data_IF_387900944855
#
_entry.id   IF_387900944855
#
_cell.length_a   1.000
_cell.length_b   1.000
_cell.length_c   1.000
_cell.angle_alpha   90.00
_cell.angle_beta   90.00
_cell.angle_gamma   90.00
#
_symmetry.space_group_name_H-M   'P 1'
#
loop_
_entity.id
_entity.type
_entity.pdbx_description
1 polymer ?
#
# COMPACT_ATOMS: atom_id res chain seq x y z
N UNK A 1 49.26 1.30 -4.67
CA UNK A 1 48.25 -0.14 -4.59
C UNK A 1 46.48 0.52 -4.65
N UNK A 2 45.88 -0.68 -5.51
CA UNK A 2 44.65 -0.46 -6.23
C UNK A 2 43.71 -0.01 -5.06
N UNK A 3 42.31 0.48 -5.28
CA UNK A 3 41.96 0.36 -6.73
C UNK A 3 40.46 0.47 -6.53
N UNK A 4 39.77 1.37 -7.02
CA UNK A 4 38.12 1.76 -6.76
C UNK A 4 37.20 1.01 -6.94
N UNK A 5 36.30 -0.14 -6.36
CA UNK A 5 34.86 -0.24 -7.14
C UNK A 5 33.82 0.39 -7.05
N UNK A 6 33.19 0.84 -8.45
CA UNK A 6 32.08 1.44 -8.80
C UNK A 6 30.95 -0.01 -8.16
N UNK A 7 29.98 0.54 -7.61
CA UNK A 7 28.98 -0.76 -7.50
C UNK A 7 27.77 -0.65 -8.93
N UNK A 8 27.64 -1.19 -9.95
CA UNK A 8 26.74 -1.50 -10.98
C UNK A 8 25.62 -1.45 -10.60
N UNK A 9 24.85 -0.18 -11.36
CA UNK A 9 23.15 -0.86 -11.29
C UNK A 9 23.30 -1.66 -12.43
N UNK A 10 21.96 -2.66 -11.52
CA UNK A 10 21.79 -3.52 -12.47
C UNK A 10 21.50 -3.56 -14.10
N UNK A 11 22.23 -4.21 -14.69
CA UNK A 11 22.16 -3.34 -16.55
C UNK A 11 21.84 -4.49 -17.03
N UNK A 12 21.20 -3.72 -17.77
CA UNK A 12 20.41 -4.80 -18.98
C UNK A 12 21.41 -5.77 -19.76
N UNK A 13 21.77 -7.55 -19.04
CA UNK A 13 22.48 -8.18 -19.86
C UNK A 13 22.15 -8.49 -21.21
N UNK A 14 21.98 -7.53 -22.82
CA UNK A 14 22.35 -7.69 -23.42
C UNK A 14 23.06 -8.15 -24.37
N UNK A 15 23.10 -9.56 -24.42
CA UNK A 15 24.25 -10.51 -25.32
C UNK A 15 23.91 -10.18 -26.78
N UNK A 16 24.23 -9.52 -27.43
CA UNK A 16 23.82 -9.40 -29.19
C UNK A 16 25.36 -10.25 -30.07
N UNK A 17 24.61 -11.48 -30.75
CA UNK A 17 25.77 -12.37 -31.32
C UNK A 17 25.37 -11.02 -33.20
N UNK A 18 26.35 -11.12 -33.63
CA UNK A 18 25.80 -10.66 -35.22
C UNK A 18 26.28 -11.55 -36.29
N UNK A 19 24.88 -11.27 -37.02
CA UNK A 19 24.95 -11.54 -38.94
C UNK A 19 25.11 -12.87 -39.16
N UNK A 20 24.09 -13.02 -39.86
CA UNK A 20 23.99 -13.16 -41.66
C UNK A 20 22.72 -13.26 -42.68
N UNK A 21 22.35 -12.73 -43.20
CA UNK A 21 21.28 -13.27 -44.73
C UNK A 21 20.21 -12.88 -45.26
N UNK A 22 19.80 -12.00 -46.28
CA UNK A 22 19.37 -12.04 -46.96
C UNK A 22 17.45 -12.43 -47.48
N UNK A 23 16.36 -11.66 -47.66
CA UNK A 23 15.24 -11.70 -48.47
C UNK A 23 15.18 -12.89 -49.61
N UNK A 24 14.01 -12.81 -49.96
CA UNK A 24 12.61 -12.07 -49.89
C UNK A 24 11.12 -12.91 -49.71
N UNK A 25 9.88 -12.39 -49.75
CA UNK A 25 8.79 -12.53 -49.37
C UNK A 25 8.26 -13.00 -50.90
N UNK A 26 7.41 -13.95 -51.48
CA UNK A 26 6.11 -12.94 -51.26
C UNK A 26 4.26 -13.59 -51.18
N UNK A 27 3.52 -12.96 -51.22
CA UNK A 27 1.76 -12.72 -51.04
C UNK A 27 0.88 -13.81 -51.44
N UNK A 28 -0.09 -13.35 -50.81
CA UNK A 28 -1.28 -14.23 -50.75
C UNK A 28 -2.25 -14.41 -49.93
N UNK A 29 -3.10 -12.66 -50.70
CA UNK A 29 -4.53 -12.54 -50.36
C UNK A 29 -5.59 -13.91 -49.84
N UNK A 30 -6.23 -14.49 -48.73
CA UNK A 30 -7.86 -14.32 -48.99
C UNK A 30 -8.42 -13.76 -48.35
N UNK A 31 -9.55 -13.39 -48.26
CA UNK A 31 -11.03 -12.83 -47.67
C UNK A 31 -11.83 -13.77 -46.94
N UNK A 32 -11.79 -14.09 -45.94
CA UNK A 32 -12.88 -14.84 -45.19
C UNK A 32 -13.91 -13.89 -44.25
N UNK A 33 -15.12 -13.59 -44.81
CA UNK A 33 -16.26 -13.63 -43.78
C UNK A 33 -16.36 -12.55 -42.29
N UNK A 34 -16.98 -11.93 -42.60
CA UNK A 34 -17.39 -10.89 -42.16
C UNK A 34 -18.16 -11.52 -41.24
N UNK A 35 -18.67 -12.00 -40.18
CA UNK A 35 -19.90 -12.14 -39.02
C UNK A 35 -18.99 -12.25 -37.37
N UNK A 36 -19.75 -10.50 -36.78
CA UNK A 36 -19.45 -10.22 -34.91
C UNK A 36 -19.74 -11.34 -34.51
N UNK A 37 -18.94 -12.31 -33.54
CA UNK A 37 -19.29 -13.20 -32.51
C UNK A 37 -20.35 -12.16 -31.59
N UNK A 38 -21.14 -12.56 -31.12
CA UNK A 38 -21.72 -12.36 -29.86
C UNK A 38 -20.96 -12.49 -28.77
N UNK A 39 -20.88 -11.07 -27.77
CA UNK A 39 -20.43 -10.58 -27.18
C UNK A 39 -19.91 -12.04 -26.27
N UNK A 40 -18.96 -12.41 -26.11
CA UNK A 40 -17.61 -12.94 -25.00
C UNK A 40 -17.97 -12.15 -23.76
N UNK A 41 -19.11 -13.04 -22.83
CA UNK A 41 -19.41 -12.57 -21.90
C UNK A 41 -17.74 -13.11 -21.45
N UNK A 42 -16.33 -12.29 -21.58
CA UNK A 42 -15.69 -12.56 -20.67
C UNK A 42 -15.83 -13.22 -19.56
N UNK A 43 -14.93 -13.91 -18.61
CA UNK A 43 -15.05 -14.58 -17.53
C UNK A 43 -14.86 -13.49 -16.74
N UNK A 44 -15.20 -13.32 -15.50
CA UNK A 44 -14.86 -12.27 -14.40
C UNK A 44 -14.05 -12.41 -13.31
N UNK A 45 -12.90 -12.85 -14.20
CA UNK A 45 -11.38 -13.59 -13.23
C UNK A 45 -10.57 -12.73 -14.12
N UNK A 46 -10.55 -11.60 -14.45
CA UNK A 46 -8.95 -11.08 -15.43
C UNK A 46 -9.15 -9.73 -15.15
N UNK A 47 -9.18 -9.05 -13.61
CA UNK A 47 -9.06 -8.01 -13.89
C UNK A 47 -7.51 -7.83 -13.59
N UNK A 48 -7.26 -7.80 -14.80
CA UNK A 48 -5.55 -7.62 -15.44
C UNK A 48 -4.86 -6.41 -13.78
N UNK A 49 -3.81 -6.51 -13.94
CA UNK A 49 -3.22 -5.84 -13.17
C UNK A 49 -2.86 -4.12 -14.04
N UNK A 50 -2.93 -4.29 -15.12
CA UNK A 50 -2.61 -3.35 -16.24
C UNK A 50 -4.45 -2.82 -15.68
N UNK A 51 -5.52 -3.09 -15.37
CA UNK A 51 -6.82 -2.25 -15.34
C UNK A 51 -6.56 -1.62 -13.80
N UNK A 52 -6.29 -2.34 -13.04
CA UNK A 52 -5.82 -1.16 -11.75
C UNK A 52 -5.28 -0.26 -11.80
N UNK A 53 -4.08 -0.10 -12.32
CA UNK A 53 -3.01 0.82 -12.79
C UNK A 53 -3.90 2.10 -13.88
N UNK A 54 -4.76 1.54 -14.62
CA UNK A 54 -5.09 2.57 -15.23
C UNK A 54 -6.63 3.62 -14.46
N UNK A 55 -6.82 2.71 -13.40
CA UNK A 55 -8.18 3.23 -12.82
C UNK A 55 -7.59 3.90 -10.72
N UNK A 56 -6.00 3.77 -10.75
CA UNK A 56 -5.67 4.83 -9.98
C UNK A 56 -4.57 3.87 -8.77
N UNK A 57 -4.64 2.12 -9.13
CA UNK A 57 -3.30 1.77 -8.30
C UNK A 57 -2.33 2.75 -8.05
N UNK A 58 -1.63 2.41 -6.96
CA UNK A 58 -0.48 3.04 -6.22
C UNK A 58 0.52 2.14 -7.06
N UNK A 59 1.28 3.24 -7.72
CA UNK A 59 2.31 2.33 -8.58
C UNK A 59 3.36 3.09 -8.66
N UNK A 60 4.89 3.31 -8.44
CA UNK A 60 5.81 4.22 -7.94
C UNK A 60 6.15 5.31 -8.71
N UNK A 61 6.80 4.62 -10.17
CA UNK A 61 6.72 5.07 -11.82
C UNK A 61 5.64 6.16 -11.71
N UNK A 62 4.69 6.12 -11.68
CA UNK A 62 3.54 6.60 -11.99
C UNK A 62 3.19 7.91 -10.76
N UNK A 63 3.48 7.72 -9.26
CA UNK A 63 3.18 8.43 -8.17
C UNK A 63 4.69 9.78 -8.54
N UNK A 64 5.63 9.32 -8.54
CA UNK A 64 7.25 10.02 -8.87
C UNK A 64 7.46 10.55 -9.88
N UNK A 65 8.03 9.56 -11.08
CA UNK A 65 7.87 10.04 -12.51
C UNK A 65 7.34 10.54 -13.25
N UNK A 66 5.94 10.14 -13.04
CA UNK A 66 4.82 10.89 -14.13
C UNK A 66 4.31 11.90 -13.30
N UNK A 67 4.44 12.11 -11.82
CA UNK A 67 3.74 13.08 -10.87
C UNK A 67 2.38 12.66 -11.02
N UNK A 68 1.74 11.60 -10.89
CA UNK A 68 0.43 11.52 -10.58
C UNK A 68 0.18 10.94 -9.33
N UNK A 69 0.47 11.81 -8.67
CA UNK A 69 0.50 12.17 -7.10
C UNK A 69 -0.97 11.90 -6.16
N UNK A 70 -1.91 11.82 -6.89
CA UNK A 70 -4.02 11.70 -7.13
C UNK A 70 -3.50 10.17 -5.81
N UNK A 71 -2.92 9.26 -7.10
CA UNK A 71 -2.40 7.82 -6.99
C UNK A 71 -2.41 7.78 -5.24
N UNK A 72 -1.92 7.94 -4.55
CA UNK A 72 -1.63 8.22 -3.45
C UNK A 72 -3.22 7.93 -2.71
N UNK A 73 -4.41 8.58 -2.88
CA UNK A 73 -5.50 8.59 -2.56
C UNK A 73 -6.25 7.47 -3.10
N UNK A 74 -6.32 7.61 -4.43
CA UNK A 74 -7.67 6.94 -4.88
C UNK A 74 -7.09 5.55 -5.08
N UNK A 75 -5.94 5.17 -4.45
CA UNK A 75 -5.82 3.40 -4.59
C UNK A 75 -6.80 2.80 -3.34
N UNK A 76 -6.59 3.73 -2.45
CA UNK A 76 -7.62 2.96 -1.12
C UNK A 76 -8.92 2.38 -1.50
N UNK A 77 -9.50 2.75 -2.51
CA UNK A 77 -10.39 2.14 -3.23
C UNK A 77 -10.70 1.49 -3.83
N UNK A 78 -9.39 1.24 -4.62
CA UNK A 78 -9.23 0.09 -5.50
C UNK A 78 -8.61 -1.52 -4.47
N UNK A 79 -9.74 -2.14 -4.92
CA UNK A 79 -8.94 -4.17 -4.83
C UNK A 79 -8.36 -5.11 -5.49
N UNK A 80 -7.53 -5.89 -5.50
CA UNK A 80 -7.16 -6.86 -6.40
C UNK A 80 -8.59 -8.20 -6.26
N UNK A 81 -9.19 -8.08 -5.69
CA UNK A 81 -10.24 -9.03 -5.88
C UNK A 81 -11.66 -9.20 -4.72
N UNK A 82 -12.42 -10.14 -5.08
CA UNK A 82 -13.60 -10.41 -4.45
C UNK A 82 -13.13 -10.53 -2.79
N UNK A 83 -12.86 -11.97 -2.64
CA UNK A 83 -12.12 -11.78 -1.04
C UNK A 83 -11.46 -10.70 -0.46
N UNK A 84 -10.78 -9.74 -1.01
CA UNK A 84 -9.69 -8.53 -0.76
C UNK A 84 -11.31 -7.63 -0.16
N UNK A 85 -12.27 -7.21 -1.32
CA UNK A 85 -12.94 -6.43 -1.18
C UNK A 85 -14.13 -6.79 0.39
N UNK A 86 -14.23 -7.64 0.26
CA UNK A 86 -15.16 -8.70 1.35
C UNK A 86 -14.17 -8.31 2.95
N UNK A 87 -12.62 -8.76 3.30
CA UNK A 87 -11.98 -8.81 4.16
C UNK A 87 -12.35 -7.38 4.13
N UNK A 88 -11.83 -6.10 3.73
CA UNK A 88 -11.63 -4.84 3.66
C UNK A 88 -13.21 -4.46 4.47
N UNK A 89 -14.26 -5.12 3.42
CA UNK A 89 -15.37 -4.17 3.79
C UNK A 89 -15.89 -4.99 5.68
N UNK A 90 -15.76 -5.94 5.70
CA UNK A 90 -15.52 -6.64 7.40
C UNK A 90 -14.89 -6.55 8.31
N UNK A 91 -13.64 -6.06 8.22
CA UNK A 91 -12.67 -4.89 8.72
C UNK A 91 -13.43 -3.82 8.31
N UNK A 92 -13.80 -3.00 8.03
CA UNK A 92 -14.13 -1.64 8.19
C UNK A 92 -15.54 -1.20 8.52
N UNK A 93 -16.50 -2.75 8.68
CA UNK A 93 -18.10 -2.86 9.89
C UNK A 93 -17.38 -2.92 10.89
N UNK A 94 -16.68 -4.12 11.43
CA UNK A 94 -16.53 -4.21 12.74
C UNK A 94 -16.00 -3.45 13.60
N UNK A 95 -14.50 -2.42 12.53
CA UNK A 95 -13.81 -1.48 13.64
C UNK A 95 -14.35 -0.25 13.13
N UNK A 96 -14.52 0.34 12.30
CA UNK A 96 -15.26 1.06 11.72
C UNK A 96 -16.38 1.75 12.49
N UNK A 97 -17.43 1.08 12.08
CA UNK A 97 -18.84 1.18 13.34
C UNK A 97 -18.87 1.11 14.55
N UNK A 98 -17.70 0.72 15.65
CA UNK A 98 -17.59 0.73 16.70
C UNK A 98 -16.96 1.77 16.95
N UNK A 99 -15.84 2.12 16.14
CA UNK A 99 -15.43 4.02 16.42
C UNK A 99 -16.03 4.93 15.75
N UNK A 100 -16.97 5.18 14.89
CA UNK A 100 -17.55 5.66 14.18
C UNK A 100 -19.37 6.16 15.63
N UNK A 101 -19.10 5.20 16.18
CA UNK A 101 -20.47 5.27 17.04
C UNK A 101 -20.13 5.89 18.32
N UNK A 102 -18.84 5.79 18.76
CA UNK A 102 -18.27 6.20 20.00
C UNK A 102 -17.69 7.91 19.20
N UNK A 103 -16.85 8.18 18.45
CA UNK A 103 -16.19 9.23 18.23
C UNK A 103 -17.14 10.08 17.01
N UNK A 104 -18.12 9.53 16.34
CA UNK A 104 -18.47 10.43 15.34
C UNK A 104 -18.15 10.09 13.96
N UNK A 105 -18.55 9.78 13.21
CA UNK A 105 -18.37 9.99 11.42
C UNK A 105 -16.88 11.19 10.88
N UNK A 106 -17.02 12.01 11.29
CA UNK A 106 -16.16 12.74 10.74
C UNK A 106 -14.77 12.91 11.63
N UNK A 107 -14.72 12.29 12.34
CA UNK A 107 -13.53 11.74 13.08
C UNK A 107 -12.80 10.88 12.37
N UNK A 108 -13.86 9.35 12.28
CA UNK A 108 -13.20 8.43 11.92
C UNK A 108 -12.88 8.75 10.72
N UNK A 109 -13.46 8.96 9.33
CA UNK A 109 -13.52 9.41 8.28
C UNK A 109 -12.28 10.12 8.08
N UNK A 110 -11.62 11.68 9.04
CA UNK A 110 -10.49 11.94 8.96
C UNK A 110 -9.18 11.03 9.10
N UNK A 111 -9.49 9.79 10.36
CA UNK A 111 -8.55 8.89 10.47
C UNK A 111 -8.13 7.97 9.65
N UNK A 112 -9.63 7.57 9.11
CA UNK A 112 -9.15 6.63 7.90
C UNK A 112 -8.58 7.22 6.43
N UNK A 113 -8.61 8.08 5.98
CA UNK A 113 -8.25 8.76 5.06
C UNK A 113 -6.67 9.14 5.08
N UNK A 114 -6.22 9.86 6.54
CA UNK A 114 -5.10 10.03 6.86
C UNK A 114 -4.24 9.05 6.69
N UNK A 115 -4.93 8.00 7.44
CA UNK A 115 -3.67 6.69 7.69
C UNK A 115 -3.38 5.87 6.27
N UNK A 116 -4.44 6.21 5.62
CA UNK A 116 -4.57 5.29 4.18
C UNK A 116 -3.25 6.44 3.23
N UNK A 117 -3.54 7.48 2.99
CA UNK A 117 -2.33 8.44 2.66
C UNK A 117 -0.77 8.04 3.46
N UNK A 118 -0.88 7.81 4.67
CA UNK A 118 0.32 7.54 5.42
C UNK A 118 0.93 6.17 5.03
N UNK A 119 0.08 5.63 4.95
CA UNK A 119 0.22 4.07 4.04
C UNK A 119 0.63 4.08 2.55
N UNK A 120 0.20 4.89 2.20
CA UNK A 120 0.66 4.84 0.66
C UNK A 120 1.88 5.77 0.35
N UNK A 121 1.98 6.80 1.31
CA UNK A 121 3.71 7.01 1.15
C UNK A 121 4.44 6.62 1.72
N UNK A 122 4.21 5.36 2.78
CA UNK A 122 5.42 4.57 3.12
C UNK A 122 5.40 3.15 2.62
N UNK A 123 4.11 2.66 1.41
CA UNK A 123 4.56 2.30 0.49
C UNK A 123 5.21 2.34 -0.34
N UNK A 124 4.72 3.43 -1.16
CA UNK A 124 5.50 4.41 -2.28
C UNK A 124 7.16 4.36 -2.44
N UNK A 125 7.60 4.85 -0.60
CA UNK A 125 9.00 4.66 -0.73
C UNK A 125 10.25 3.30 -0.67
N UNK A 126 9.01 2.42 -0.18
CA UNK A 126 9.80 0.93 0.07
C UNK A 126 9.40 -0.04 -1.07
N UNK A 127 8.27 -0.08 -1.43
CA UNK A 127 7.55 -0.86 -2.60
C UNK A 127 7.52 -0.11 -4.35
N UNK A 128 8.25 -0.87 -5.32
CA UNK A 128 9.11 -0.39 -6.46
C UNK A 128 8.25 -0.66 -8.05
N UNK A 129 8.30 -2.25 -7.68
CA UNK A 129 8.03 -3.45 -8.50
C UNK A 129 6.64 -3.49 -8.97
N UNK A 130 5.90 -3.82 -7.72
CA UNK A 130 4.33 -4.15 -7.50
C UNK A 130 3.40 -3.15 -7.52
N UNK A 131 1.98 -3.27 -7.71
CA UNK A 131 0.95 -2.34 -7.13
C UNK A 131 0.70 -2.74 -5.86
N UNK A 132 0.05 -1.28 -5.20
CA UNK A 132 -0.66 -1.76 -4.13
C UNK A 132 -1.81 -0.95 -4.43
N UNK A 133 -3.05 -1.74 -3.49
CA UNK A 133 -4.44 -1.28 -3.83
C UNK A 133 -4.90 -1.89 -2.12
N UNK A 134 -6.22 -1.18 -1.89
CA UNK A 134 -6.78 -1.33 -0.93
C UNK A 134 -7.37 -0.19 0.20
N UNK A 135 -7.94 -0.80 1.11
CA UNK A 135 -8.72 0.05 2.36
C UNK A 135 -7.50 -0.24 3.19
N UNK A 136 -6.55 -1.66 3.35
CA UNK A 136 -6.51 -2.10 4.19
C UNK A 136 -5.56 -1.17 5.05
N UNK A 137 -4.43 -0.31 4.59
CA UNK A 137 -3.40 0.53 5.09
C UNK A 137 -4.41 1.61 5.85
N UNK A 138 -5.56 1.66 5.84
CA UNK A 138 -6.81 2.71 6.64
C UNK A 138 -7.21 1.91 7.75
N UNK A 139 -7.56 0.42 7.34
CA UNK A 139 -7.98 0.10 8.69
C UNK A 139 -6.73 -0.40 9.49
N UNK A 140 -5.52 -0.72 8.94
CA UNK A 140 -4.53 -0.90 10.04
C UNK A 140 -4.51 1.14 11.35
N UNK A 141 -4.89 1.58 9.81
CA UNK A 141 -4.91 2.99 11.06
C UNK A 141 -5.67 3.20 11.79
N UNK A 142 -7.03 2.74 11.46
CA UNK A 142 -7.98 2.24 12.82
C UNK A 142 -7.42 1.65 13.90
N UNK A 143 -6.37 0.22 13.99
CA UNK A 143 -6.37 -0.43 14.37
C UNK A 143 -5.28 0.47 15.37
N UNK A 144 -4.32 1.38 14.80
CA UNK A 144 -3.37 2.43 15.86
C UNK A 144 -4.48 3.25 16.18
N UNK A 145 -5.19 3.88 16.03
CA UNK A 145 -6.36 4.55 16.62
C UNK A 145 -7.03 3.85 17.97
N UNK A 146 -7.11 2.58 17.84
CA UNK A 146 -7.96 2.33 18.89
C UNK A 146 -6.77 2.19 19.99
N UNK A 147 -5.48 1.66 19.67
CA UNK A 147 -4.59 1.31 20.76
C UNK A 147 -4.30 2.92 21.46
N UNK A 148 -3.93 3.79 20.52
CA UNK A 148 -4.33 5.18 21.16
C UNK A 148 -5.13 5.71 21.92
N UNK A 149 -6.07 5.51 21.58
CA UNK A 149 -7.56 5.55 22.46
C UNK A 149 -6.95 4.84 23.64
N UNK A 150 -7.06 3.36 23.80
CA UNK A 150 -6.86 2.22 25.45
C UNK A 150 -5.31 3.43 26.08
N UNK A 151 -4.87 3.67 25.42
CA UNK A 151 -3.60 4.39 26.35
C UNK A 151 -3.38 5.50 26.76
N UNK A 152 -4.42 6.78 26.20
CA UNK A 152 -4.93 7.85 26.79
C UNK A 152 -6.23 7.99 27.17
N UNK A 153 -7.05 6.85 27.76
CA UNK A 153 -7.67 6.79 28.26
C UNK A 153 -7.58 5.25 29.47
N UNK A 154 -6.58 5.02 29.74
CA UNK A 154 -6.33 3.51 30.12
C UNK A 154 -6.76 3.17 31.34
N UNK A 155 -6.89 4.18 32.18
CA UNK A 155 -8.12 4.22 33.27
C UNK A 155 -9.83 4.10 33.63
N UNK A 156 -9.87 4.50 32.40
CA UNK A 156 -11.26 3.94 31.86
C UNK A 156 -11.92 2.12 32.24
N UNK A 157 -10.84 1.67 31.84
CA UNK A 157 -10.64 -0.29 31.16
C UNK A 157 -10.45 -0.72 32.71
N UNK A 158 -11.05 -1.66 33.05
CA UNK A 158 -11.22 -2.75 33.97
C UNK A 158 -9.70 -3.58 33.67
N UNK A 159 -9.46 -3.50 32.70
CA UNK A 159 -8.19 -4.82 32.26
C UNK A 159 -7.47 -4.37 30.58
N UNK A 160 -6.72 -3.04 30.76
CA UNK A 160 -6.18 -2.49 29.99
C UNK A 160 -4.66 -3.68 29.17
N UNK A 161 -4.30 -3.95 30.12
CA UNK A 161 -3.87 -4.45 29.49
C UNK A 161 -3.97 -5.78 28.51
N UNK A 162 -4.79 -7.14 28.82
CA UNK A 162 -5.62 -7.53 28.21
C UNK A 162 -6.17 -7.19 26.72
N UNK A 163 -6.64 -5.55 27.01
CA UNK A 163 -7.29 -4.91 25.61
C UNK A 163 -6.22 -4.82 25.00
N UNK A 164 -5.33 -4.34 25.31
CA UNK A 164 -3.82 -3.91 24.48
C UNK A 164 -2.67 -5.00 23.96
N UNK A 165 -2.97 -5.77 24.64
CA UNK A 165 -2.47 -7.43 24.43
C UNK A 165 -3.37 -7.82 23.35
N UNK A 166 -4.58 -8.13 23.23
CA UNK A 166 -5.20 -8.66 22.33
C UNK A 166 -5.43 -7.67 20.58
N UNK A 167 -5.45 -6.43 20.98
CA UNK A 167 -5.05 -5.54 20.10
C UNK A 167 -3.67 -5.74 19.22
N UNK A 168 -3.03 -5.60 19.76
CA UNK A 168 -1.32 -5.76 19.31
C UNK A 168 -0.86 -7.24 18.17
N UNK A 169 -1.60 -8.42 19.59
CA UNK A 169 -1.69 -9.46 18.69
C UNK A 169 -2.05 -9.96 17.91
N UNK A 170 -3.33 -8.95 17.41
CA UNK A 170 -4.27 -9.06 15.78
C UNK A 170 -2.94 -8.16 14.99
N UNK A 171 -2.71 -6.98 15.57
CA UNK A 171 -1.54 -6.57 14.62
C UNK A 171 -0.20 -7.10 14.22
N UNK A 172 -0.12 -7.85 15.14
CA UNK A 172 1.42 -8.97 14.60
C UNK A 172 1.11 -10.11 13.85
N UNK A 173 -0.48 -10.56 14.05
CA UNK A 173 -0.59 -11.37 12.90
C UNK A 173 -1.14 -10.86 11.76
N UNK A 174 -1.86 -10.07 11.85
CA UNK A 174 -1.97 -9.28 10.43
C UNK A 174 -0.64 -8.53 9.56
N UNK A 175 0.25 -8.25 10.23
CA UNK A 175 1.50 -8.21 9.22
C UNK A 175 2.44 -9.61 9.13
N UNK A 176 2.20 -10.59 9.98
CA UNK A 176 2.54 -11.84 10.14
C UNK A 176 2.09 -12.45 8.79
N UNK A 177 0.79 -12.09 8.21
CA UNK A 177 -0.10 -13.12 7.27
C UNK A 177 0.51 -12.15 5.79
N UNK A 178 0.74 -11.01 5.89
CA UNK A 178 1.15 -9.70 5.03
C UNK A 178 2.35 -9.68 4.35
N UNK A 179 3.01 -10.82 5.24
CA UNK A 179 4.56 -11.41 3.66
C UNK A 179 3.94 -11.87 2.95
N UNK A 180 2.73 -12.58 2.96
CA UNK A 180 1.93 -13.46 2.02
C UNK A 180 2.41 -12.34 0.56
N UNK A 181 2.35 -12.56 -0.47
CA UNK A 181 3.04 -12.20 -2.08
C UNK A 181 1.99 -11.47 -2.17
N UNK A 182 1.44 -10.46 -2.91
CA UNK A 182 0.96 -9.00 -2.79
C UNK A 182 0.03 -8.68 -1.88
N UNK A 183 0.53 -8.77 -0.92
CA UNK A 183 -0.05 -7.85 0.29
C UNK A 183 0.77 -6.95 0.47
N UNK A 184 0.84 -5.71 1.01
CA UNK A 184 1.53 -4.49 1.10
C UNK A 184 1.98 -4.21 3.00
N UNK A 185 2.61 -4.66 3.73
CA UNK A 185 2.98 -4.34 4.50
C UNK A 185 3.37 -3.01 5.12
N UNK A 186 4.19 -2.52 3.97
CA UNK A 186 4.23 -0.80 3.75
C UNK A 186 3.33 -0.03 4.20
N UNK A 187 2.29 -0.33 3.37
CA UNK A 187 0.88 0.76 3.54
C UNK A 187 0.55 0.03 5.02
N UNK A 188 0.45 -1.23 5.51
CA UNK A 188 -0.32 -1.42 6.58
C UNK A 188 0.82 -0.67 8.00
N UNK A 189 1.83 -0.40 8.07
CA UNK A 189 2.51 -0.40 8.70
C UNK A 189 2.76 1.02 8.85
N UNK A 190 2.70 2.03 7.95
CA UNK A 190 2.66 3.59 7.57
C UNK A 190 1.18 3.46 7.92
N UNK A 191 0.43 3.24 7.42
CA UNK A 191 -1.53 3.24 8.19
C UNK A 191 -1.46 3.15 9.66
N UNK A 192 -0.85 2.29 10.53
CA UNK A 192 -0.84 2.13 11.39
C UNK A 192 -0.55 3.17 12.38
N UNK A 193 0.91 3.55 11.95
CA UNK A 193 1.76 4.87 12.78
C UNK A 193 0.71 5.81 12.56
N UNK A 194 0.44 5.93 11.64
CA UNK A 194 -0.44 7.27 11.12
C UNK A 194 -1.41 7.39 12.04
N UNK A 195 -2.12 6.68 11.56
CA UNK A 195 -3.61 6.35 12.53
C UNK A 195 -3.38 6.13 14.50
N UNK A 196 -2.46 5.48 14.63
CA UNK A 196 -1.43 5.44 16.31
C UNK A 196 -1.75 7.24 16.39
N UNK A 197 -0.74 7.71 15.90
CA UNK A 197 -0.45 8.96 16.57
C UNK A 197 -1.48 9.99 15.88
N UNK A 198 -2.62 9.86 15.00
CA UNK A 198 -4.02 10.77 15.26
C UNK A 198 -4.73 10.13 15.96
N UNK A 199 -4.77 9.15 16.68
CA UNK A 199 -5.34 8.47 18.07
C UNK A 199 -5.35 9.97 18.88
N UNK A 200 -3.91 9.87 19.08
CA UNK A 200 -4.00 10.67 20.44
C UNK A 200 -4.35 12.48 20.10
N UNK A 201 -4.36 12.91 19.11
CA UNK A 201 -4.99 13.94 18.61
C UNK A 201 -6.71 13.72 19.03
N UNK A 202 -7.10 13.08 17.97
CA UNK A 202 -8.49 13.41 17.42
C UNK A 202 -10.03 12.56 18.35
N UNK A 203 -8.83 11.26 19.22
CA UNK A 203 -9.71 10.18 19.90
C UNK A 203 -9.63 10.49 21.93
N UNK A 204 -8.60 11.77 21.80
CA UNK A 204 -8.83 12.29 22.94
C UNK A 204 -10.75 12.14 23.83
N UNK A 205 -11.04 11.44 24.79
CA UNK A 205 -12.06 11.70 25.69
C UNK A 205 -11.69 12.73 26.78
N UNK A 206 -12.53 13.68 27.51
CA UNK A 206 -12.46 14.41 28.20
C UNK A 206 -12.53 13.73 29.27
N UNK A 207 -12.18 14.67 30.33
CA UNK A 207 -12.48 13.21 31.95
C UNK A 207 -13.44 13.13 32.16
N UNK A 208 -14.49 12.34 32.86
CA UNK A 208 -15.46 12.16 33.27
C UNK A 208 -15.96 13.52 34.18
N UNK A 209 -15.18 13.85 34.77
CA UNK A 209 -15.74 14.86 36.10
C UNK A 209 -16.33 16.22 35.82
N UNK A 210 -15.41 16.40 34.18
CA UNK A 210 -15.45 17.61 33.55
C UNK A 210 -17.39 17.45 32.43
N UNK A 211 -16.91 16.24 32.09
CA UNK A 211 -18.20 15.95 31.46
C UNK A 211 -19.32 16.20 31.92
N UNK A 212 -19.69 15.21 33.49
CA UNK A 212 -20.68 15.58 34.11
C UNK A 212 -21.43 16.83 34.41
N UNK A 213 -20.27 17.85 35.07
CA UNK A 213 -20.61 19.12 35.22
C UNK A 213 -21.39 19.82 34.08
N UNK A 214 -21.14 19.97 32.85
CA UNK A 214 -21.96 20.41 31.68
C UNK A 214 -23.45 19.33 32.26
N UNK A 215 -23.50 18.67 32.64
CA UNK A 215 -24.97 18.02 32.61
C UNK A 215 -26.13 18.29 34.08
N UNK A 216 -25.18 19.04 34.95
CA UNK A 216 -25.91 19.58 35.89
C UNK A 216 -27.00 20.64 36.01
N UNK A 217 -27.86 20.01 36.26
CA UNK A 217 -29.35 21.19 36.00
C UNK A 217 -29.06 22.58 36.58
N UNK A 218 -29.41 23.67 36.55
CA UNK A 218 -29.43 25.10 37.19
C UNK A 218 -29.57 24.98 38.44
N UNK A 219 -29.08 25.31 39.27
CA UNK A 219 -29.10 25.51 40.74
C UNK A 219 -28.68 24.02 41.81
N UNK A 220 -27.82 23.23 40.86
CA UNK A 220 -26.87 22.35 42.01
C UNK A 220 -25.82 23.01 41.69
N UNK A 221 -24.74 23.18 43.01
CA UNK A 221 -23.67 23.40 42.71
C UNK A 221 -22.75 22.50 42.76
N UNK A 222 -21.75 22.03 41.82
CA UNK A 222 -21.06 20.78 41.53
C UNK A 222 -19.82 20.96 42.30
N UNK A 223 -19.77 20.38 44.20
CA UNK A 223 -18.48 21.00 44.70
C UNK A 223 -17.15 20.52 44.42
N UNK A 224 -16.97 19.76 43.30
CA UNK A 224 -15.98 19.41 43.28
C UNK A 224 -14.79 20.10 41.59
N UNK A 225 -14.59 21.11 41.41
CA UNK A 225 -14.33 22.07 40.52
C UNK A 225 -13.10 21.61 39.97
N UNK A 226 -13.33 20.16 38.94
CA UNK A 226 -12.26 20.01 38.07
C UNK A 226 -11.49 21.30 37.11
N UNK A 227 -11.05 21.95 37.17
CA UNK A 227 -10.39 23.07 35.87
C UNK A 227 -10.12 22.74 34.50
N UNK A 228 -10.02 21.41 34.57
CA UNK A 228 -9.16 21.07 33.12
C UNK A 228 -9.88 20.01 32.26
N UNK A 229 -9.81 20.32 31.22
CA UNK A 229 -10.99 19.13 30.60
C UNK A 229 -10.21 17.73 30.09
N UNK A 230 -8.64 18.16 30.11
CA UNK A 230 -7.66 16.81 29.42
C UNK A 230 -7.06 16.70 30.78
N UNK A 231 -6.50 15.49 31.21
CA UNK A 231 -5.04 15.13 31.65
C UNK A 231 -3.55 15.96 31.12
N UNK A 232 -2.73 16.59 31.92
CA UNK A 232 -1.71 17.11 31.53
C UNK A 232 -0.91 15.98 30.60
N UNK A 233 -0.66 14.75 30.97
CA UNK A 233 -0.23 13.51 30.23
C UNK A 233 -0.94 13.31 28.77
N UNK A 234 -2.26 13.36 28.45
CA UNK A 234 -3.18 13.56 27.60
C UNK A 234 -2.83 14.88 26.70
N UNK A 235 -2.29 15.76 27.10
CA UNK A 235 -2.04 17.17 26.38
C UNK A 235 -0.20 17.01 25.91
N UNK A 236 0.47 16.26 26.55
CA UNK A 236 1.22 16.08 26.55
C UNK A 236 1.51 15.13 25.09
N UNK A 237 0.75 13.97 25.37
CA UNK A 237 1.04 12.70 23.97
C UNK A 237 0.34 13.50 22.76
N UNK A 238 -0.86 14.43 22.61
CA UNK A 238 -1.83 15.19 21.75
C UNK A 238 -0.15 16.25 20.68
N UNK A 239 0.90 16.63 21.66
CA UNK A 239 1.47 17.59 20.89
C UNK A 239 2.37 17.13 20.36
N UNK A 240 3.06 16.28 21.39
CA UNK A 240 4.03 15.25 20.80
C UNK A 240 3.86 14.56 19.29
N UNK A 241 2.54 13.59 19.95
CA UNK A 241 2.14 13.15 18.13
C UNK A 241 1.37 13.81 16.99
N UNK A 242 1.30 15.83 17.52
CA UNK A 242 1.05 16.43 16.09
C UNK A 242 1.99 16.60 15.84
N UNK A 243 3.25 16.95 16.39
CA UNK A 243 4.77 17.00 15.58
C UNK A 243 5.24 15.74 15.16
N UNK A 244 4.89 14.46 15.63
CA UNK A 244 5.54 13.42 14.92
C UNK A 244 5.10 13.38 13.68
N UNK A 245 3.73 13.58 13.32
CA UNK A 245 2.87 13.50 12.29
C UNK A 245 2.81 14.46 11.28
N UNK A 246 3.49 15.84 11.73
CA UNK A 246 3.99 16.88 10.68
C UNK A 246 5.12 17.03 10.15
N UNK A 247 6.32 16.44 11.29
CA UNK A 247 7.36 15.58 10.62
C UNK A 247 7.58 14.66 9.89
N UNK A 248 7.10 13.83 10.07
CA UNK A 248 6.71 12.53 9.39
C UNK A 248 6.31 12.78 7.96
N UNK A 249 5.32 12.84 7.91
CA UNK A 249 4.63 13.78 6.23
C UNK A 249 5.49 13.99 5.56
N UNK A 250 5.89 15.29 6.25
CA UNK A 250 7.21 16.34 4.95
C UNK A 250 8.07 15.57 5.32
N UNK A 251 8.96 14.91 5.62
CA UNK A 251 10.07 13.96 5.26
C UNK A 251 9.32 12.99 4.36
N UNK A 252 8.61 12.32 5.02
CA UNK A 252 7.49 11.37 3.77
C UNK A 252 7.42 11.52 2.41
N UNK A 253 7.34 12.72 1.97
CA UNK A 253 6.48 13.89 1.02
C UNK A 253 7.74 14.42 0.12
N UNK A 254 8.88 14.66 0.72
CA UNK A 254 10.28 15.09 0.34
C UNK A 254 10.89 13.84 -0.28
N UNK A 255 11.09 12.58 0.77
CA UNK A 255 11.73 11.46 0.72
C UNK A 255 11.16 10.85 -0.82
N UNK A 256 9.76 11.51 -1.13
CA UNK A 256 9.02 10.38 -2.12
C UNK A 256 9.00 11.38 -3.18
N UNK A 257 9.09 12.83 -3.22
CA UNK A 257 9.65 13.74 -4.28
C UNK A 257 10.87 13.34 -4.71
N UNK A 258 11.92 13.15 -4.06
CA UNK A 258 12.96 13.25 -4.28
C UNK A 258 13.42 11.35 -5.20
N UNK A 259 12.44 10.62 -5.08
CA UNK A 259 12.68 9.27 -5.83
C UNK A 259 13.87 8.29 -5.13
N UNK A 260 13.63 8.83 -3.34
CA UNK A 260 14.79 8.19 -2.85
C UNK A 260 14.14 6.48 -2.35
N UNK A 261 15.10 5.67 -2.32
CA UNK A 261 14.75 4.32 -2.31
C UNK A 261 15.02 4.21 -0.65
N UNK A 262 14.16 3.43 0.06
CA UNK A 262 13.86 3.28 1.45
C UNK A 262 14.79 2.01 1.32
N UNK A 263 15.15 0.59 0.31
CA UNK A 263 15.52 -0.49 0.06
C UNK A 263 17.27 -0.26 0.55
N UNK A 264 17.50 1.29 0.39
CA UNK A 264 19.20 1.23 0.23
C UNK A 264 19.78 1.40 1.34
N UNK A 265 18.40 1.67 2.29
CA UNK A 265 19.47 2.28 3.77
C UNK A 265 19.02 0.78 4.76
N UNK A 266 18.35 -0.24 4.30
CA UNK A 266 18.29 -0.56 5.39
C UNK A 266 18.13 -2.50 4.45
N UNK A 267 19.25 -3.71 4.95
CA UNK A 267 19.20 -4.66 3.63
C UNK A 267 18.71 -5.68 4.27
N UNK A 268 17.32 -5.33 5.50
CA UNK A 268 15.96 -6.63 5.74
C UNK A 268 14.96 -5.83 5.26
N UNK A 269 14.88 -4.95 4.65
CA UNK A 269 13.27 -4.24 4.34
C UNK A 269 12.47 -5.00 3.42
N UNK A 270 13.40 -5.40 2.37
CA UNK A 270 12.74 -6.38 1.08
C UNK A 270 11.99 -7.74 2.25
N UNK A 271 12.23 -8.03 2.77
CA UNK A 271 11.55 -9.29 3.40
C UNK A 271 10.45 -8.97 4.84
N UNK A 272 10.15 -7.51 4.76
CA UNK A 272 8.67 -6.92 5.24
C UNK A 272 7.80 -7.24 4.59
N UNK A 273 7.84 -7.18 2.80
CA UNK A 273 6.33 -7.72 2.12
C UNK A 273 6.67 -8.95 1.82
N UNK A 274 7.72 -9.70 1.67
CA UNK A 274 7.62 -10.82 1.27
C UNK A 274 9.09 -11.66 1.59
N UNK A 275 8.45 -13.28 2.07
CA UNK A 275 9.77 -14.04 2.46
C UNK A 275 9.77 -15.13 1.32
N UNK A 276 10.78 -14.97 0.73
CA UNK A 276 10.79 -16.27 0.11
C UNK A 276 10.74 -17.78 0.38
N UNK A 277 9.74 -18.65 0.27
CA UNK A 277 9.60 -20.44 0.94
C UNK A 277 9.25 -21.02 -0.46
N UNK A 278 9.61 -22.62 0.00
CA UNK A 278 8.65 -23.68 -1.00
C UNK A 278 7.65 -23.58 -1.65
N UNK A 279 7.27 -22.77 -0.90
CA UNK A 279 5.24 -22.30 -1.30
C UNK A 279 5.13 -21.28 -2.35
N UNK A 280 6.10 -20.21 -1.90
CA UNK A 280 5.71 -19.15 -2.78
C UNK A 280 6.92 -18.46 -3.04
N UNK A 281 7.22 -17.83 -4.41
CA UNK A 281 8.40 -16.66 -4.89
C UNK A 281 7.99 -15.57 -4.53
N UNK A 282 8.92 -14.62 -3.79
CA UNK A 282 8.60 -13.33 -4.16
C UNK A 282 9.68 -12.19 -5.05
N UNK A 283 10.15 -13.03 -6.33
CA UNK A 283 10.45 -12.05 -7.48
C UNK A 283 9.27 -11.60 -8.06
N UNK A 284 9.30 -10.36 -7.91
CA UNK A 284 8.41 -9.39 -9.62
C UNK A 284 9.12 -10.01 -10.46
N UNK A 285 7.75 -10.68 -11.53
CA UNK A 285 7.81 -10.44 -12.81
C UNK A 285 9.31 -10.16 -13.56
N UNK A 286 10.44 -11.07 -13.45
CA UNK A 286 11.55 -11.26 -14.18
C UNK A 286 11.57 -11.96 -15.53
N UNK A 287 11.34 -11.20 -16.68
CA UNK A 287 11.54 -12.12 -17.48
C UNK A 287 12.98 -12.40 -18.35
N UNK A 288 13.40 -13.36 -18.58
CA UNK A 288 14.10 -13.30 -19.69
C UNK A 288 13.71 -13.16 -21.01
N UNK A 289 15.15 -12.07 -21.82
CA UNK A 289 14.47 -11.90 -23.23
C UNK A 289 15.46 -12.45 -23.88
N UNK A 290 15.00 -13.46 -25.21
CA UNK A 290 15.79 -13.81 -25.57
C UNK A 290 15.65 -13.60 -27.39
N UNK A 291 16.12 -12.02 -27.63
CA UNK A 291 15.89 -11.49 -29.45
C UNK A 291 16.45 -12.39 -30.69
N UNK A 292 15.59 -12.86 -31.37
CA UNK A 292 15.96 -13.64 -32.81
C UNK A 292 15.52 -12.57 -33.66
N UNK A 293 16.66 -11.80 -34.12
CA UNK A 293 16.26 -10.64 -35.30
C UNK A 293 15.08 -9.60 -34.91
N UNK A 294 14.32 -9.47 -35.66
CA UNK A 294 12.92 -8.78 -35.17
C UNK A 294 11.86 -9.40 -34.06
N UNK A 295 11.79 -10.43 -33.34
CA UNK A 295 10.87 -11.35 -32.55
C UNK A 295 11.83 -11.12 -31.74
N UNK A 296 10.99 -10.80 -30.39
CA UNK A 296 11.88 -11.27 -28.64
C UNK A 296 10.85 -12.28 -28.32
N UNK A 297 11.56 -13.30 -28.10
CA UNK A 297 10.64 -14.34 -27.46
C UNK A 297 11.43 -13.95 -25.53
N UNK A 298 10.37 -13.87 -24.84
CA UNK A 298 10.03 -13.37 -23.31
C UNK A 298 9.76 -14.51 -22.68
N UNK A 299 10.40 -14.86 -21.72
CA UNK A 299 10.20 -15.89 -20.65
C UNK A 299 10.06 -15.61 -19.23
N UNK A 300 8.65 -15.74 -18.85
CA UNK A 300 9.00 -15.09 -17.17
C UNK A 300 9.39 -16.39 -16.22
N UNK A 301 10.04 -15.85 -15.74
CA UNK A 301 11.38 -16.28 -14.77
C UNK A 301 10.74 -17.60 -13.76
N UNK A 302 9.88 -16.51 -13.00
CA UNK A 302 8.24 -17.48 -11.96
C UNK A 302 7.87 -18.20 -12.59
N UNK A 303 7.23 -18.35 -13.51
CA UNK A 303 6.03 -19.46 -14.17
C UNK A 303 6.18 -20.06 -15.29
N UNK A 304 7.16 -20.26 -15.41
CA UNK A 304 7.98 -20.59 -17.15
C UNK A 304 7.09 -20.36 -18.52
N UNK A 305 6.10 -19.05 -18.53
CA UNK A 305 5.60 -18.93 -19.79
C UNK A 305 6.56 -18.08 -20.50
N UNK A 306 6.31 -18.04 -22.18
CA UNK A 306 7.11 -18.30 -22.59
C UNK A 306 5.85 -16.75 -24.15
N UNK A 307 6.55 -16.00 -24.55
CA UNK A 307 5.99 -15.51 -25.56
C UNK A 307 6.62 -14.61 -26.55
N UNK A 308 6.35 -14.72 -27.82
CA UNK A 308 7.41 -14.12 -28.70
C UNK A 308 6.50 -13.27 -29.67
N UNK A 309 7.00 -11.55 -29.52
CA UNK A 309 6.37 -10.92 -29.94
C UNK A 309 7.39 -9.63 -30.44
N UNK A 310 6.73 -9.14 -31.29
CA UNK A 310 7.67 -8.17 -32.34
C UNK A 310 7.81 -6.82 -32.09
N UNK A 311 8.26 -5.64 -31.41
CA UNK A 311 8.51 -4.63 -31.10
C UNK A 311 8.50 -4.06 -32.58
N UNK A 312 7.78 -2.76 -32.18
CA UNK A 312 8.09 -1.53 -33.32
C UNK A 312 9.56 -0.40 -32.91
N UNK A 313 9.78 -0.70 -31.80
CA UNK A 313 10.98 0.15 -31.08
C UNK A 313 12.27 -1.30 -30.31
N UNK A 314 13.13 -1.43 -30.40
CA UNK A 314 13.96 -2.99 -29.45
C UNK A 314 14.09 -1.82 -28.85
N UNK A 315 14.16 -0.35 -28.06
CA UNK A 315 14.53 -0.09 -27.15
C UNK A 315 13.24 0.32 -25.89
N UNK A 316 12.09 0.40 -26.61
CA UNK A 316 11.34 1.03 -25.33
C UNK A 316 11.04 -0.25 -24.19
N UNK A 317 11.88 0.16 -23.35
CA UNK A 317 11.93 -0.20 -21.75
C UNK A 317 10.61 -0.42 -21.26
N UNK A 318 9.57 0.39 -21.45
CA UNK A 318 8.16 0.62 -21.19
C UNK A 318 7.32 -0.68 -21.91
N UNK A 319 7.43 -1.09 -22.84
CA UNK A 319 6.51 -1.71 -23.73
C UNK A 319 7.27 -3.08 -23.37
N UNK A 320 8.34 -3.56 -23.22
CA UNK A 320 9.00 -4.51 -22.85
C UNK A 320 8.68 -5.18 -21.28
N UNK A 321 8.63 -4.32 -20.32
CA UNK A 321 7.81 -4.50 -19.14
C UNK A 321 6.46 -4.85 -18.81
N UNK A 322 5.50 -4.12 -19.88
CA UNK A 322 4.49 -4.27 -20.06
C UNK A 322 4.04 -6.31 -20.00
N UNK A 323 4.64 -6.27 -21.26
CA UNK A 323 4.79 -7.39 -21.88
C UNK A 323 5.10 -8.42 -20.90
N UNK A 324 6.09 -8.06 -19.76
CA UNK A 324 6.79 -9.09 -19.19
C UNK A 324 5.73 -9.31 -18.01
N UNK A 325 5.03 -8.51 -17.29
CA UNK A 325 3.90 -8.49 -16.89
C UNK A 325 2.95 -8.90 -17.13
N UNK A 326 2.42 -9.36 -18.44
CA UNK A 326 1.55 -9.66 -19.24
C UNK A 326 1.73 -11.47 -19.13
N UNK A 327 2.93 -11.90 -19.84
CA UNK A 327 3.52 -12.93 -19.47
C UNK A 327 3.36 -14.12 -18.57
N UNK A 328 3.92 -12.68 -17.08
CA UNK A 328 3.97 -13.53 -16.07
C UNK A 328 2.61 -13.27 -15.03
N UNK A 329 1.89 -12.77 -15.66
CA UNK A 329 0.07 -13.01 -14.82
C UNK A 329 -0.61 -14.23 -14.99
#
# INVERSE_FOLDING_TARGET
MAGSSQGEVPMLEIKVHPRLGNTPLPAGSSMASNHPPLHEIKPLKDWSSNWLVKMGALEYNKVVNKSEEWRILTCMWLHAGVFHVFANMLGLVFIGSRLEHEFGFLRIAVLYILSGIGGSVLSSLFVRTTISVGASGALFGLLGGILSELISNWTIYANVFAAISTIVFIILINIAVGVLPHVDNYAHIGGFFTGFFLGFVILIRPQFKWSNQRHVPPGYMATTTTRTKYKTYQYILLILSLIALLVGFTIGLILLTRGVDGNNYCSWCHYLTCIPTPLWSCESSRCRLVQLDKQMNMTCLHNGRSGSYTLEDPNDTIEMQKLCLEICS
#
